data_IF_678576802051
#
_entry.id   IF_678576802051
#
_cell.length_a   1.000
_cell.length_b   1.000
_cell.length_c   1.000
_cell.angle_alpha   90.00
_cell.angle_beta   90.00
_cell.angle_gamma   90.00
#
_symmetry.space_group_name_H-M   'P 1'
#
loop_
_entity.id
_entity.type
_entity.pdbx_description
1 polymer ?
#
# COMPACT_ATOMS: atom_id res chain seq x y z
N UNK A 1 -7.67 -31.77 -23.51
CA UNK A 1 -7.10 -32.77 -24.58
C UNK A 1 -6.82 -32.20 -25.65
N UNK A 2 -5.29 -32.33 -26.00
CA UNK A 2 -5.38 -31.70 -27.10
C UNK A 2 -5.11 -33.16 -28.60
N UNK A 3 -5.71 -32.34 -29.77
CA UNK A 3 -5.70 -32.88 -31.13
C UNK A 3 -5.18 -32.82 -31.94
N UNK A 4 -4.34 -33.64 -32.26
CA UNK A 4 -2.73 -34.05 -33.36
C UNK A 4 -2.69 -34.64 -34.23
N UNK A 5 -2.37 -33.87 -35.66
CA UNK A 5 -2.13 -34.85 -36.65
C UNK A 5 -0.49 -35.03 -37.40
N UNK A 6 -0.49 -36.25 -37.26
CA UNK A 6 1.00 -36.43 -38.21
C UNK A 6 0.26 -36.06 -39.29
N UNK A 7 1.72 -35.92 -40.35
CA UNK A 7 1.73 -35.98 -41.63
C UNK A 7 3.10 -36.22 -42.06
N UNK A 8 3.05 -38.08 -42.89
CA UNK A 8 4.71 -37.97 -43.52
C UNK A 8 4.60 -37.74 -44.72
N UNK A 9 5.66 -37.20 -45.19
CA UNK A 9 5.54 -36.27 -46.69
C UNK A 9 5.65 -38.09 -47.17
N UNK A 10 4.66 -37.92 -48.42
CA UNK A 10 4.89 -39.00 -49.69
C UNK A 10 3.91 -40.04 -49.43
N UNK A 11 3.03 -39.70 -47.81
CA UNK A 11 2.20 -40.64 -47.61
C UNK A 11 0.54 -39.93 -47.59
N UNK A 12 -0.26 -40.31 -48.23
CA UNK A 12 -1.39 -39.66 -48.50
C UNK A 12 -2.72 -39.90 -47.01
N UNK A 13 -2.16 -40.64 -46.36
CA UNK A 13 -2.79 -41.29 -45.00
C UNK A 13 -2.79 -39.85 -44.23
N UNK A 14 -3.86 -39.33 -43.50
CA UNK A 14 -3.64 -38.51 -42.40
C UNK A 14 -4.69 -39.42 -41.14
N UNK A 15 -3.36 -39.68 -40.07
CA UNK A 15 -4.17 -40.49 -38.97
C UNK A 15 -4.56 -39.89 -37.58
N UNK A 16 -5.21 -39.75 -37.23
CA UNK A 16 -5.87 -39.18 -36.00
C UNK A 16 -5.42 -40.01 -34.89
N UNK A 17 -4.71 -39.36 -33.65
CA UNK A 17 -4.70 -40.17 -32.22
C UNK A 17 -5.04 -39.45 -31.66
N UNK A 18 -5.95 -39.44 -30.34
CA UNK A 18 -6.11 -38.87 -29.33
C UNK A 18 -4.97 -39.69 -28.18
N UNK A 19 -3.83 -38.35 -28.54
CA UNK A 19 -2.54 -38.38 -27.23
C UNK A 19 -2.92 -38.13 -25.84
N UNK A 20 -2.04 -39.27 -24.91
CA UNK A 20 -2.34 -38.35 -23.72
C UNK A 20 -0.92 -38.01 -23.51
N UNK A 21 -0.66 -36.63 -23.49
CA UNK A 21 0.01 -35.59 -23.68
C UNK A 21 1.06 -35.43 -21.88
N UNK A 22 2.27 -36.15 -22.34
CA UNK A 22 3.40 -35.54 -20.81
C UNK A 22 4.24 -34.53 -21.31
N UNK A 23 3.62 -33.63 -20.67
CA UNK A 23 4.54 -32.46 -20.83
C UNK A 23 6.02 -32.50 -20.51
N UNK A 24 7.03 -32.46 -21.29
CA UNK A 24 8.47 -31.90 -20.96
C UNK A 24 9.27 -31.35 -20.79
N UNK A 25 8.32 -29.75 -20.78
CA UNK A 25 9.16 -28.38 -20.87
C UNK A 25 7.86 -27.30 -20.54
N UNK A 26 7.63 -27.18 -19.61
CA UNK A 26 6.52 -26.16 -19.04
C UNK A 26 7.33 -24.69 -19.23
N UNK A 27 7.23 -23.86 -19.86
CA UNK A 27 7.79 -22.48 -19.54
C UNK A 27 6.79 -21.94 -19.08
N UNK A 28 6.41 -21.43 -17.56
CA UNK A 28 5.84 -20.50 -16.99
C UNK A 28 6.20 -18.70 -17.30
N UNK A 29 5.88 -18.00 -18.48
CA UNK A 29 5.85 -16.76 -18.44
C UNK A 29 4.83 -16.15 -17.72
N UNK A 30 5.12 -15.15 -16.50
CA UNK A 30 4.27 -14.39 -16.25
C UNK A 30 3.71 -12.91 -16.98
N UNK A 31 3.12 -12.42 -18.12
CA UNK A 31 2.71 -11.39 -18.51
C UNK A 31 2.62 -10.19 -17.17
N UNK A 32 3.37 -9.67 -17.79
CA UNK A 32 3.90 -8.17 -17.02
C UNK A 32 2.62 -7.04 -17.20
N UNK A 33 1.35 -7.41 -16.88
CA UNK A 33 0.52 -5.94 -16.72
C UNK A 33 0.95 -5.38 -14.88
N UNK A 34 0.38 -4.39 -14.47
CA UNK A 34 0.99 -3.74 -13.05
C UNK A 34 0.53 -3.98 -12.31
N UNK A 35 -0.68 -5.78 -12.31
CA UNK A 35 -1.25 -6.16 -11.45
C UNK A 35 -1.10 -7.77 -11.45
N UNK A 36 -0.53 -8.21 -12.43
CA UNK A 36 -0.01 -9.88 -12.49
C UNK A 36 -1.49 -10.33 -12.69
N UNK A 37 -2.25 -9.58 -13.60
CA UNK A 37 -3.73 -10.49 -13.67
C UNK A 37 -3.68 -11.46 -14.79
N UNK A 38 -2.85 -11.54 -15.74
CA UNK A 38 -2.41 -12.64 -16.57
C UNK A 38 -1.27 -13.62 -16.42
N UNK A 39 -1.46 -14.79 -16.39
CA UNK A 39 -0.27 -15.73 -16.17
C UNK A 39 -0.19 -16.56 -17.40
N UNK A 40 0.34 -16.88 -18.16
CA UNK A 40 0.71 -17.43 -19.75
C UNK A 40 1.19 -18.23 -19.43
N UNK A 41 0.79 -19.97 -19.56
CA UNK A 41 1.66 -20.86 -19.47
C UNK A 41 1.61 -21.92 -21.14
N UNK A 42 2.97 -21.87 -21.14
CA UNK A 42 3.44 -21.97 -22.65
C UNK A 42 3.72 -23.75 -22.45
N UNK A 43 2.87 -24.54 -22.93
CA UNK A 43 3.37 -25.93 -22.70
C UNK A 43 3.99 -25.98 -24.18
N UNK A 44 5.12 -26.75 -24.15
CA UNK A 44 5.77 -27.28 -25.96
C UNK A 44 5.69 -29.14 -25.62
N UNK A 45 4.48 -29.52 -26.59
CA UNK A 45 4.72 -30.93 -26.95
C UNK A 45 5.44 -31.72 -27.50
N UNK A 46 6.21 -32.66 -26.89
CA UNK A 46 7.45 -33.30 -27.94
C UNK A 46 6.51 -35.04 -27.45
N UNK A 47 6.70 -35.43 -28.77
CA UNK A 47 6.24 -36.91 -28.51
C UNK A 47 7.36 -37.55 -29.00
N UNK A 48 7.02 -38.57 -27.70
CA UNK A 48 8.28 -39.90 -27.47
C UNK A 48 7.03 -40.96 -26.90
N UNK A 49 6.50 -41.61 -28.05
CA UNK A 49 5.98 -43.42 -27.79
C UNK A 49 6.75 -43.98 -28.99
N UNK A 50 6.72 -44.86 -28.75
CA UNK A 50 7.48 -45.82 -29.15
C UNK A 50 6.04 -46.71 -30.42
N UNK A 51 5.95 -46.72 -31.66
CA UNK A 51 4.97 -46.78 -32.55
C UNK A 51 4.64 -48.19 -32.19
N UNK A 52 3.21 -49.04 -32.14
CA UNK A 52 3.22 -50.36 -32.23
C UNK A 52 3.02 -50.56 -33.47
N UNK A 53 2.97 -50.30 -34.57
CA UNK A 53 3.00 -50.58 -36.17
C UNK A 53 4.43 -50.96 -36.60
N UNK A 54 4.94 -52.46 -36.99
CA UNK A 54 6.54 -52.65 -37.10
C UNK A 54 7.01 -52.03 -37.87
N UNK A 55 6.26 -51.34 -38.76
CA UNK A 55 7.10 -50.47 -39.87
C UNK A 55 7.39 -49.28 -39.62
N UNK A 56 7.09 -48.90 -38.43
CA UNK A 56 7.72 -46.96 -37.82
C UNK A 56 8.17 -47.62 -36.26
N UNK A 57 8.05 -49.03 -35.96
CA UNK A 57 8.95 -49.35 -35.03
C UNK A 57 10.14 -48.90 -35.12
N UNK A 58 11.14 -48.52 -34.20
CA UNK A 58 12.05 -47.81 -33.71
C UNK A 58 13.27 -48.93 -34.33
N UNK A 59 14.28 -48.92 -35.39
CA UNK A 59 15.47 -49.04 -35.05
C UNK A 59 16.47 -48.52 -34.97
N UNK A 60 17.06 -49.20 -33.89
CA UNK A 60 18.50 -48.11 -32.88
C UNK A 60 19.17 -47.10 -33.81
N UNK A 61 19.41 -45.92 -33.36
CA UNK A 61 19.91 -44.94 -33.83
C UNK A 61 19.55 -43.61 -33.13
N UNK A 62 19.79 -43.24 -31.71
CA UNK A 62 20.56 -41.45 -31.64
C UNK A 62 19.85 -40.28 -31.93
N UNK A 63 18.67 -40.30 -33.47
CA UNK A 63 18.41 -39.12 -34.00
C UNK A 63 16.84 -38.85 -34.11
N UNK A 64 16.35 -38.01 -33.65
CA UNK A 64 15.22 -38.08 -33.60
C UNK A 64 14.45 -37.82 -34.77
N UNK A 65 13.13 -37.56 -35.01
CA UNK A 65 12.21 -37.20 -36.73
C UNK A 65 12.69 -36.04 -37.14
N UNK A 66 13.08 -35.93 -38.28
CA UNK A 66 13.11 -34.69 -39.10
C UNK A 66 12.12 -34.41 -39.89
N UNK A 67 11.84 -32.85 -40.03
CA UNK A 67 10.55 -32.67 -40.93
C UNK A 67 10.64 -32.99 -42.32
N UNK A 68 11.90 -33.94 -42.65
CA UNK A 68 11.61 -34.73 -43.90
C UNK A 68 10.89 -35.77 -43.70
N UNK A 69 11.00 -36.32 -42.60
CA UNK A 69 10.27 -37.59 -42.09
C UNK A 69 8.75 -37.50 -41.38
N UNK A 70 8.69 -36.53 -40.53
CA UNK A 70 7.46 -36.42 -40.03
C UNK A 70 7.36 -34.80 -39.57
N UNK A 71 6.12 -34.50 -40.09
CA UNK A 71 5.39 -33.50 -39.55
C UNK A 71 4.27 -33.28 -38.92
N UNK A 72 4.34 -32.49 -38.08
CA UNK A 72 2.96 -32.20 -37.08
C UNK A 72 1.92 -30.76 -37.47
N UNK A 73 1.03 -31.19 -37.41
CA UNK A 73 -0.55 -30.38 -37.71
C UNK A 73 -1.17 -29.95 -36.46
N UNK A 74 -1.85 -28.97 -36.62
CA UNK A 74 -2.94 -29.04 -35.50
C UNK A 74 -3.74 -29.23 -36.51
N UNK A 75 -5.40 -29.75 -35.59
CA UNK A 75 -6.59 -30.14 -35.93
C UNK A 75 -7.24 -28.88 -36.32
N UNK A 76 -7.64 -28.87 -37.71
CA UNK A 76 -8.20 -27.56 -38.15
C UNK A 76 -10.19 -27.87 -37.19
N UNK A 77 -10.97 -26.84 -37.00
CA UNK A 77 -11.73 -26.05 -36.00
C UNK A 77 -11.70 -25.96 -34.91
N UNK A 78 -10.92 -27.53 -33.92
CA UNK A 78 -10.84 -27.33 -32.67
C UNK A 78 -9.46 -28.55 -32.40
N UNK A 79 -8.37 -27.45 -32.29
CA UNK A 79 -7.16 -28.33 -32.04
C UNK A 79 -7.16 -28.59 -30.59
N UNK A 80 -7.64 -27.75 -29.65
CA UNK A 80 -7.63 -27.74 -28.08
C UNK A 80 -9.27 -27.92 -27.34
N UNK A 81 -9.47 -29.27 -26.86
CA UNK A 81 -10.86 -29.18 -26.27
C UNK A 81 -10.38 -29.35 -24.97
N UNK A 82 -10.88 -27.75 -24.08
CA UNK A 82 -11.03 -27.59 -22.64
C UNK A 82 -12.24 -28.30 -21.93
N UNK A 83 -12.59 -28.88 -21.09
CA UNK A 83 -13.32 -29.57 -19.90
C UNK A 83 -14.21 -27.91 -20.11
N UNK A 84 -15.34 -28.51 -20.50
CA UNK A 84 -16.44 -27.01 -20.22
C UNK A 84 -16.56 -26.22 -18.88
N UNK A 85 -16.11 -26.94 -17.70
CA UNK A 85 -16.09 -26.37 -16.26
C UNK A 85 -15.03 -26.86 -15.70
N UNK A 86 -13.91 -26.29 -16.10
CA UNK A 86 -12.58 -25.65 -15.64
C UNK A 86 -12.40 -25.08 -14.97
N UNK A 87 -12.93 -25.02 -13.62
CA UNK A 87 -12.42 -24.68 -12.57
C UNK A 87 -11.81 -24.75 -11.69
N UNK A 88 -10.37 -23.71 -12.31
CA UNK A 88 -9.40 -23.35 -11.26
C UNK A 88 -9.16 -22.55 -10.00
N UNK A 89 -8.83 -23.26 -8.92
CA UNK A 89 -9.42 -22.56 -7.56
C UNK A 89 -9.04 -20.80 -7.00
N UNK A 90 -7.50 -20.46 -8.44
CA UNK A 90 -7.18 -19.52 -8.41
C UNK A 90 -7.05 -18.08 -9.99
N UNK A 91 -7.86 -19.17 -11.08
CA UNK A 91 -7.41 -18.68 -12.16
C UNK A 91 -8.47 -19.47 -13.28
N UNK A 92 -8.74 -18.61 -14.56
CA UNK A 92 -9.80 -18.78 -15.33
C UNK A 92 -9.20 -18.65 -16.49
N UNK A 93 -9.14 -19.84 -17.50
CA UNK A 93 -8.30 -19.54 -18.76
C UNK A 93 -9.65 -18.46 -19.43
N UNK A 94 -8.79 -17.97 -19.92
CA UNK A 94 -9.33 -16.78 -20.59
C UNK A 94 -9.76 -16.95 -22.28
N UNK A 95 -7.81 -17.30 -22.72
CA UNK A 95 -7.88 -17.26 -24.25
C UNK A 95 -6.70 -18.67 -24.14
N UNK A 96 -6.54 -19.41 -25.41
CA UNK A 96 -5.64 -20.28 -25.61
C UNK A 96 -5.18 -20.30 -27.30
N UNK A 97 -4.02 -20.17 -27.33
CA UNK A 97 -3.12 -19.85 -28.45
C UNK A 97 -2.49 -21.11 -29.12
N UNK A 98 -2.62 -21.82 -30.10
CA UNK A 98 -1.99 -22.94 -30.60
C UNK A 98 -0.89 -22.51 -32.14
N UNK A 99 0.21 -22.69 -31.38
CA UNK A 99 1.62 -22.23 -32.59
C UNK A 99 1.91 -23.47 -32.95
N UNK A 100 3.52 -23.27 -34.01
CA UNK A 100 4.82 -24.04 -33.98
C UNK A 100 5.42 -23.50 -33.34
N UNK A 101 6.69 -24.65 -32.74
CA UNK A 101 7.53 -24.25 -32.69
C UNK A 101 9.04 -24.46 -33.20
N UNK A 102 9.01 -25.07 -34.78
CA UNK A 102 9.52 -25.46 -35.46
C UNK A 102 11.50 -25.40 -35.35
N UNK A 103 12.34 -25.84 -34.89
CA UNK A 103 13.60 -25.72 -34.51
C UNK A 103 14.50 -26.09 -35.47
N UNK A 104 15.47 -25.25 -35.97
CA UNK A 104 16.70 -25.91 -36.38
C UNK A 104 18.07 -26.22 -35.94
N UNK A 105 17.96 -27.14 -35.72
CA UNK A 105 19.31 -27.99 -34.91
C UNK A 105 20.61 -28.56 -35.75
N UNK A 106 21.76 -28.27 -35.18
CA UNK A 106 22.83 -28.99 -36.08
C UNK A 106 22.68 -30.31 -36.64
N UNK A 107 21.72 -30.98 -36.64
CA UNK A 107 21.00 -32.42 -36.70
C UNK A 107 19.97 -32.23 -37.73
N UNK A 108 19.59 -30.99 -37.92
CA UNK A 108 18.47 -31.04 -38.34
C UNK A 108 17.26 -29.98 -38.36
N UNK A 109 16.07 -29.98 -38.72
CA UNK A 109 14.89 -29.26 -38.83
C UNK A 109 13.74 -30.48 -38.37
N UNK A 110 13.40 -30.16 -36.92
CA UNK A 110 12.80 -31.17 -35.78
C UNK A 110 10.85 -29.99 -36.28
N UNK A 111 10.10 -30.94 -36.26
CA UNK A 111 8.78 -30.48 -35.77
C UNK A 111 8.10 -30.15 -34.65
N UNK A 112 7.44 -29.30 -34.30
CA UNK A 112 6.91 -29.26 -32.57
C UNK A 112 5.80 -28.25 -32.16
N UNK A 113 5.00 -28.58 -31.49
CA UNK A 113 3.61 -27.84 -31.88
C UNK A 113 3.66 -27.20 -30.31
N UNK A 114 3.32 -25.52 -30.53
CA UNK A 114 3.15 -24.99 -29.12
C UNK A 114 1.87 -24.79 -28.45
N UNK A 115 1.40 -24.68 -27.54
CA UNK A 115 0.08 -23.95 -26.99
C UNK A 115 0.68 -23.19 -25.70
N UNK A 116 -0.37 -21.89 -25.71
CA UNK A 116 0.17 -21.25 -24.71
C UNK A 116 -1.37 -20.82 -24.44
N UNK A 117 -1.68 -20.81 -23.17
CA UNK A 117 -2.93 -21.51 -22.48
C UNK A 117 -2.62 -20.00 -21.67
N UNK A 118 -3.64 -18.71 -21.73
CA UNK A 118 -3.81 -17.17 -21.06
C UNK A 118 -4.81 -17.84 -19.75
N UNK A 119 -4.61 -17.87 -18.90
CA UNK A 119 -5.02 -18.08 -17.66
C UNK A 119 -5.32 -16.23 -17.05
N UNK A 120 -6.33 -16.48 -16.59
CA UNK A 120 -6.42 -15.19 -15.24
C UNK A 120 -6.71 -15.23 -14.31
N UNK A 121 -5.97 -14.54 -13.36
CA UNK A 121 -6.07 -14.36 -12.42
C UNK A 121 -7.02 -13.90 -11.76
N UNK A 122 -8.23 -15.06 -10.49
CA UNK A 122 -9.42 -14.58 -9.81
C UNK A 122 -9.01 -13.43 -8.79
N UNK A 123 -9.61 -12.44 -8.90
CA UNK A 123 -9.32 -11.76 -7.75
C UNK A 123 -10.10 -10.93 -6.71
N UNK A 124 -11.53 -11.96 -6.87
CA UNK A 124 -12.42 -12.01 -5.33
C UNK A 124 -11.94 -12.32 -4.34
N UNK A 125 -10.95 -13.22 -4.17
CA UNK A 125 -10.37 -14.05 -2.63
C UNK A 125 -9.12 -12.99 -2.31
N UNK A 126 -8.57 -12.45 -3.32
CA UNK A 126 -7.73 -10.86 -2.83
C UNK A 126 -8.67 -10.01 -1.94
N UNK A 127 -9.56 -9.62 -2.64
CA UNK A 127 -10.66 -8.56 -1.92
C UNK A 127 -10.50 -8.59 -0.78
N UNK A 128 -11.25 -10.13 -0.03
CA UNK A 128 -11.60 -10.30 0.83
C UNK A 128 -10.87 -11.02 2.08
N UNK A 129 -9.67 -11.29 1.60
CA UNK A 129 -8.80 -11.56 2.68
C UNK A 129 -7.56 -11.05 2.64
N UNK A 130 -7.53 -9.96 1.92
CA UNK A 130 -6.76 -8.89 2.25
C UNK A 130 -7.05 -7.53 2.33
N UNK A 131 -7.44 -7.26 1.43
CA UNK A 131 -8.15 -5.82 0.96
C UNK A 131 -9.08 -5.23 1.86
N UNK A 132 -9.91 -5.60 2.70
CA UNK A 132 -10.75 -5.81 3.53
C UNK A 132 -10.29 -5.62 4.73
N UNK A 133 -9.48 -6.95 5.28
CA UNK A 133 -9.02 -6.54 6.42
C UNK A 133 -7.45 -5.43 6.80
N UNK A 134 -7.07 -5.14 5.79
CA UNK A 134 -5.92 -4.16 5.53
C UNK A 134 -6.91 -2.53 5.72
N UNK A 135 -8.25 -2.13 5.18
CA UNK A 135 -8.88 -0.97 5.45
C UNK A 135 -9.57 -1.29 6.74
N UNK A 136 -9.71 -2.59 7.62
CA UNK A 136 -10.22 -2.52 8.92
C UNK A 136 -8.87 -2.16 9.69
N UNK A 137 -7.71 -2.49 9.78
CA UNK A 137 -6.67 -2.47 10.68
C UNK A 137 -6.42 -0.35 10.09
N UNK A 138 -6.34 -0.21 9.25
CA UNK A 138 -6.13 1.21 9.00
C UNK A 138 -7.17 2.23 9.55
N UNK A 139 -8.64 2.13 9.43
CA UNK A 139 -9.84 2.12 10.11
C UNK A 139 -9.21 2.34 11.19
N UNK A 140 -8.99 1.17 12.24
CA UNK A 140 -8.96 0.96 13.49
C UNK A 140 -7.76 2.34 13.90
N UNK A 141 -6.67 2.49 13.16
CA UNK A 141 -5.41 3.29 13.49
C UNK A 141 -6.22 4.55 14.03
N UNK A 142 -7.05 5.03 13.03
CA UNK A 142 -7.37 6.54 13.45
C UNK A 142 -8.94 6.73 14.06
N UNK A 143 -9.71 5.62 14.51
CA UNK A 143 -10.69 5.21 15.43
C UNK A 143 -10.00 5.74 16.73
N UNK A 144 -8.62 5.50 16.95
CA UNK A 144 -7.21 5.72 17.74
C UNK A 144 -7.37 7.41 18.79
N UNK A 145 -8.12 8.66 17.55
CA UNK A 145 -8.03 9.53 17.49
C UNK A 145 -9.27 10.06 18.31
N UNK A 146 -10.39 9.15 18.44
CA UNK A 146 -11.92 9.75 19.07
C UNK A 146 -11.54 9.48 20.44
N UNK A 147 -10.76 8.36 20.99
CA UNK A 147 -10.15 8.24 22.18
C UNK A 147 -10.06 9.16 22.91
N UNK A 148 -9.90 9.24 23.99
CA UNK A 148 -9.64 10.66 24.96
C UNK A 148 -8.09 10.63 25.74
N UNK A 149 -7.29 11.56 25.84
CA UNK A 149 -5.79 11.81 25.48
C UNK A 149 -5.54 10.99 27.07
N UNK A 150 -6.51 11.21 27.92
CA UNK A 150 -5.92 10.60 29.15
C UNK A 150 -6.15 8.71 29.39
N UNK A 151 -6.06 8.43 28.11
CA UNK A 151 -6.19 6.97 28.12
C UNK A 151 -4.70 6.61 27.42
N UNK A 152 -3.50 7.24 27.65
CA UNK A 152 -2.46 6.85 26.75
C UNK A 152 -2.10 5.35 26.50
N UNK A 153 -1.71 4.36 27.38
CA UNK A 153 -1.63 2.91 27.71
C UNK A 153 -2.63 2.25 26.58
N UNK A 154 -4.39 2.50 26.33
CA UNK A 154 -5.15 2.24 25.41
C UNK A 154 -4.66 2.48 23.96
N UNK A 155 -4.31 3.59 23.73
CA UNK A 155 -3.96 4.31 22.41
C UNK A 155 -2.81 3.80 21.90
N UNK A 156 -1.71 3.89 22.72
CA UNK A 156 -0.16 2.93 22.48
C UNK A 156 -0.03 1.31 22.39
N UNK A 157 -1.13 0.60 22.88
CA UNK A 157 -1.24 -0.68 22.64
C UNK A 157 -2.14 -0.97 21.51
N UNK A 158 -3.47 -0.21 21.15
CA UNK A 158 -3.77 -0.53 19.93
C UNK A 158 -3.17 0.28 18.59
N UNK A 159 -2.19 1.25 19.07
CA UNK A 159 -1.33 1.42 17.63
C UNK A 159 -0.60 0.50 17.18
N UNK A 160 0.45 0.17 18.39
CA UNK A 160 1.58 -0.63 18.36
C UNK A 160 1.09 -1.99 17.35
N UNK A 161 -0.06 -2.46 18.10
CA UNK A 161 -0.87 -3.75 17.96
C UNK A 161 -1.11 -3.92 16.13
N UNK A 162 -1.82 -2.60 16.02
CA UNK A 162 -2.39 -2.57 14.62
C UNK A 162 -1.16 -2.46 13.45
N UNK A 163 -0.42 -1.86 13.82
CA UNK A 163 1.01 -2.04 13.22
C UNK A 163 1.64 -3.40 12.65
N UNK A 164 1.93 -4.31 14.47
CA UNK A 164 2.37 -5.14 14.23
C UNK A 164 1.63 -6.52 13.40
N UNK A 165 0.35 -6.23 13.48
CA UNK A 165 -1.19 -7.03 12.95
C UNK A 165 -0.28 -7.25 11.38
N UNK A 166 -0.45 -5.56 10.96
CA UNK A 166 -0.23 -5.12 9.66
C UNK A 166 0.93 -5.72 8.64
N UNK A 167 1.87 -5.52 9.65
CA UNK A 167 3.73 -5.69 9.13
C UNK A 167 3.50 -7.58 9.09
N UNK A 168 2.66 -8.29 9.92
CA UNK A 168 2.66 -9.71 9.70
C UNK A 168 1.74 -9.97 8.45
N UNK A 169 0.35 -9.63 8.60
CA UNK A 169 -0.18 -9.45 7.14
C UNK A 169 0.69 -9.32 6.25
N UNK A 170 1.63 -8.62 6.01
CA UNK A 170 2.69 -8.11 5.12
C UNK A 170 3.47 -9.40 4.85
N UNK A 171 3.53 -9.81 5.74
CA UNK A 171 4.83 -11.21 5.48
C UNK A 171 4.18 -12.30 5.12
N UNK A 172 2.95 -12.15 5.59
CA UNK A 172 1.86 -13.92 5.48
C UNK A 172 1.67 -13.62 3.74
N UNK A 173 1.47 -12.02 3.13
CA UNK A 173 1.16 -12.08 1.52
C UNK A 173 2.36 -12.42 1.20
N UNK A 174 3.42 -12.01 1.11
CA UNK A 174 4.83 -12.65 0.84
C UNK A 174 5.05 -13.95 0.74
N UNK A 175 4.80 -14.94 1.86
CA UNK A 175 5.12 -16.11 1.78
C UNK A 175 3.86 -16.67 0.60
N UNK A 176 2.90 -16.32 0.67
CA UNK A 176 2.11 -16.71 -0.57
C UNK A 176 2.34 -16.50 -1.83
N UNK A 177 2.89 -15.57 -2.49
CA UNK A 177 3.28 -15.15 -3.80
C UNK A 177 4.68 -15.17 -3.94
N UNK A 178 4.93 -15.90 -5.25
CA UNK A 178 5.92 -16.48 -5.46
C UNK A 178 7.52 -15.02 -5.51
N UNK A 179 8.01 -14.63 -4.87
CA UNK A 179 9.59 -13.77 -5.14
C UNK A 179 9.51 -12.97 -6.08
N UNK A 180 9.78 -11.91 -6.43
CA UNK A 180 9.73 -11.40 -7.98
C UNK A 180 10.60 -9.84 -7.72
N UNK A 181 11.72 -9.40 -8.54
CA UNK A 181 12.30 -8.61 -8.67
C UNK A 181 11.42 -6.94 -8.46
N UNK A 182 10.69 -6.96 -9.07
CA UNK A 182 9.86 -5.50 -9.03
C UNK A 182 8.80 -4.94 -7.94
N UNK A 183 8.17 -3.89 -7.91
CA UNK A 183 7.20 -3.56 -6.78
C UNK A 183 5.75 -4.26 -7.69
N UNK A 184 5.09 -5.26 -6.53
CA UNK A 184 3.56 -5.53 -6.67
C UNK A 184 2.31 -4.38 -6.93
N UNK A 185 1.38 -4.72 -7.12
CA UNK A 185 0.76 -3.47 -6.87
C UNK A 185 0.07 -3.75 -5.05
N UNK A 186 -0.02 -5.11 -4.72
CA UNK A 186 -0.43 -5.38 -3.78
C UNK A 186 0.55 -4.86 -2.32
N UNK A 187 2.11 -4.54 -2.93
CA UNK A 187 2.94 -4.34 -2.74
C UNK A 187 3.01 -2.43 -2.37
N UNK A 188 2.55 -2.09 -3.19
CA UNK A 188 2.55 -0.58 -2.97
C UNK A 188 0.76 -0.23 -2.51
N UNK A 189 0.23 -1.36 -2.21
CA UNK A 189 -1.18 -0.88 -1.22
C UNK A 189 -0.70 -1.65 0.36
N UNK A 190 0.12 -2.52 0.81
CA UNK A 190 0.19 -3.10 1.73
C UNK A 190 1.47 -1.84 2.14
N UNK A 191 2.48 -1.56 1.87
CA UNK A 191 2.95 0.09 2.27
C UNK A 191 2.54 1.50 2.45
N UNK A 192 1.40 1.18 1.40
CA UNK A 192 0.55 3.03 1.80
C UNK A 192 -0.25 2.69 2.99
N UNK A 193 -1.17 1.49 3.58
CA UNK A 193 -1.68 0.96 4.19
C UNK A 193 -0.70 1.42 5.76
N UNK A 194 0.13 0.77 5.26
CA UNK A 194 1.49 0.57 6.76
C UNK A 194 2.15 2.16 7.20
N UNK A 195 2.14 2.71 6.22
CA UNK A 195 2.21 4.28 6.48
C UNK A 195 1.44 5.19 7.08
N UNK A 196 0.26 5.02 6.71
CA UNK A 196 -1.25 5.66 7.57
C UNK A 196 -1.19 5.17 9.21
N UNK A 197 -0.48 4.16 9.89
CA UNK A 197 -0.76 3.05 10.04
C UNK A 197 0.30 3.45 11.05
N UNK A 198 1.36 4.00 10.84
CA UNK A 198 2.76 4.47 11.39
C UNK A 198 2.38 6.15 11.52
N UNK A 199 1.46 6.93 10.77
CA UNK A 199 1.60 7.97 10.38
C UNK A 199 0.49 8.35 11.79
N UNK A 200 -0.51 7.31 12.08
CA UNK A 200 -1.23 7.30 13.06
C UNK A 200 -0.56 7.49 14.90
N UNK A 201 0.20 6.25 14.40
CA UNK A 201 1.26 6.73 15.90
C UNK A 201 2.06 7.45 16.24
N UNK A 202 2.79 8.16 14.86
CA UNK A 202 3.43 9.54 14.83
C UNK A 202 2.63 11.01 15.44
N UNK A 203 1.20 10.44 14.97
CA UNK A 203 0.57 11.40 15.38
C UNK A 203 0.18 11.71 17.07
N UNK A 204 0.02 10.26 17.50
CA UNK A 204 -0.23 10.39 18.99
C UNK A 204 0.96 10.65 19.84
N UNK A 205 2.12 10.27 19.30
CA UNK A 205 3.66 10.74 19.92
C UNK A 205 3.54 12.36 19.90
N UNK A 206 3.12 13.34 19.02
CA UNK A 206 3.11 14.28 18.67
C UNK A 206 1.72 14.95 19.49
N UNK A 207 1.12 14.17 19.90
CA UNK A 207 -0.29 14.77 20.67
C UNK A 207 0.02 14.71 22.45
N UNK A 208 0.88 13.86 22.44
CA UNK A 208 1.30 13.44 24.00
C UNK A 208 2.41 14.63 24.02
N UNK A 209 3.52 14.91 23.49
CA UNK A 209 4.56 15.47 23.34
C UNK A 209 3.41 17.31 23.83
N UNK A 210 2.70 17.67 22.44
CA UNK A 210 1.71 18.45 22.92
C UNK A 210 1.10 18.92 24.08
N UNK A 211 0.41 17.81 24.47
CA UNK A 211 -0.22 17.31 25.57
C UNK A 211 0.92 18.01 26.89
N UNK A 212 1.72 17.04 27.14
CA UNK A 212 2.97 17.37 28.30
C UNK A 212 3.31 18.37 27.92
N UNK A 213 3.45 19.38 26.74
CA UNK A 213 4.38 20.61 26.77
C UNK A 213 3.20 21.64 27.97
N UNK A 214 2.18 21.98 27.11
CA UNK A 214 0.70 22.52 27.68
C UNK A 214 0.57 22.46 28.83
N UNK A 215 0.68 20.97 29.33
CA UNK A 215 0.47 20.94 31.38
C UNK A 215 1.69 21.71 31.85
N UNK A 216 2.81 21.41 31.31
CA UNK A 216 3.99 22.26 31.81
C UNK A 216 4.27 23.80 31.96
N UNK A 217 3.59 24.01 30.69
CA UNK A 217 3.22 25.23 30.48
C UNK A 217 2.39 25.88 31.60
N UNK A 218 1.08 25.02 31.58
CA UNK A 218 -0.01 25.80 32.85
C UNK A 218 0.85 25.61 34.34
N UNK A 219 1.29 24.64 34.30
CA UNK A 219 1.95 24.61 36.08
C UNK A 219 2.96 25.55 35.59
N UNK A 220 3.94 26.21 35.28
CA UNK A 220 4.82 27.09 35.51
C UNK A 220 3.64 28.79 35.61
N UNK A 221 2.60 28.97 34.54
CA UNK A 221 2.31 30.10 34.94
C UNK A 221 1.18 29.81 36.09
N UNK A 222 0.51 28.89 36.61
CA UNK A 222 -0.09 28.83 37.81
C UNK A 222 1.23 28.74 38.71
N UNK A 223 2.17 28.78 38.23
CA UNK A 223 3.02 28.79 40.17
C UNK A 223 3.84 30.39 39.88
N UNK A 224 3.70 31.31 38.98
CA UNK A 224 3.60 32.82 38.66
C UNK A 224 2.62 33.16 39.30
N UNK A 225 1.56 32.81 39.09
CA UNK A 225 0.42 33.36 39.65
C UNK A 225 0.27 33.58 41.07
N UNK A 226 0.71 32.15 41.63
CA UNK A 226 0.78 31.74 43.51
C UNK A 226 1.55 32.52 43.82
N UNK A 227 2.86 33.00 43.10
CA UNK A 227 3.97 33.67 43.72
C UNK A 227 3.78 35.21 44.24
N UNK A 228 3.02 35.58 42.58
CA UNK A 228 2.35 36.84 42.41
C UNK A 228 1.33 37.01 43.98
N UNK A 229 0.37 36.62 43.46
CA UNK A 229 -0.87 36.16 45.00
C UNK A 229 0.35 36.33 46.36
N UNK A 230 1.34 35.69 46.91
CA UNK A 230 1.99 35.43 48.07
C UNK A 230 2.85 37.09 48.26
N UNK A 231 3.13 37.45 47.18
CA UNK A 231 3.74 38.44 47.33
C UNK A 231 2.55 39.64 47.58
N UNK A 232 1.50 39.76 46.87
CA UNK A 232 0.82 41.03 47.49
C UNK A 232 -0.13 40.67 48.72
N UNK A 233 -0.32 39.19 49.18
CA UNK A 233 -0.75 38.98 50.34
C UNK A 233 0.08 39.44 51.67
N UNK A 234 1.86 39.51 51.42
CA UNK A 234 2.57 39.72 52.61
C UNK A 234 2.81 40.90 52.69
N UNK A 235 2.59 42.09 51.81
CA UNK A 235 2.42 43.09 51.66
C UNK A 235 1.84 44.05 52.29
N UNK A 236 0.52 43.34 51.99
CA UNK A 236 -0.63 43.61 52.64
C UNK A 236 -0.67 43.47 54.07
N UNK A 237 -0.41 42.40 54.80
CA UNK A 237 0.04 42.11 56.25
C UNK A 237 0.55 43.10 56.76
N UNK A 238 2.09 43.99 56.18
CA UNK A 238 2.65 44.62 56.35
C UNK A 238 2.16 45.88 56.73
N UNK A 239 1.27 46.42 55.77
CA UNK A 239 0.15 47.69 56.22
C UNK A 239 -0.87 47.03 57.42
N UNK A 240 -1.40 45.95 57.38
CA UNK A 240 -2.06 46.27 58.44
C UNK A 240 -1.23 46.50 59.65
N UNK A 241 -0.88 46.47 60.30
CA UNK A 241 0.15 46.25 61.44
C UNK A 241 0.77 47.48 61.86
N UNK A 242 0.74 48.77 60.91
CA UNK A 242 0.94 50.00 60.89
C UNK A 242 -0.52 50.78 61.02
N UNK A 243 -1.56 50.47 61.52
CA UNK A 243 -2.67 51.04 61.39
C UNK A 243 -2.99 51.98 63.03
N UNK A 244 -2.28 52.09 63.84
CA UNK A 244 -1.86 52.71 64.67
C UNK A 244 -0.79 54.07 64.06
N UNK A 245 -0.20 54.09 63.43
CA UNK A 245 0.43 55.24 63.34
C UNK A 245 0.56 55.99 61.89
N UNK A 246 -0.59 57.50 62.11
CA UNK A 246 -0.69 58.36 61.04
C UNK A 246 0.15 58.19 59.81
N UNK A 247 -1.03 58.50 58.91
CA UNK A 247 -0.74 58.83 57.31
C UNK A 247 0.84 59.11 56.67
N UNK A 248 1.69 58.30 56.17
CA UNK A 248 2.77 58.57 55.67
C UNK A 248 2.89 57.92 54.35
N UNK A 249 2.82 58.47 52.92
CA UNK A 249 3.34 58.00 51.77
C UNK A 249 3.81 56.93 51.92
N UNK A 250 3.23 56.15 50.75
CA UNK A 250 3.67 55.03 49.81
C UNK A 250 5.14 55.01 49.13
N UNK A 251 5.84 54.60 50.34
CA UNK A 251 7.57 54.58 49.48
C UNK A 251 7.07 54.13 47.98
N UNK A 252 8.18 54.94 47.28
CA UNK A 252 8.60 54.72 45.59
C UNK A 252 9.79 54.01 46.10
N UNK A 253 9.80 52.32 46.70
CA UNK A 253 11.66 52.00 46.43
C UNK A 253 11.88 51.67 45.37
N UNK A 254 12.39 52.60 44.57
CA UNK A 254 12.93 52.12 43.35
C UNK A 254 14.61 51.26 43.47
N UNK A 255 14.25 49.90 43.08
CA UNK A 255 15.38 49.00 43.27
C UNK A 255 16.34 49.28 41.96
N UNK A 256 17.49 49.57 42.08
CA UNK A 256 18.95 49.58 40.99
C UNK A 256 18.90 48.33 40.59
N UNK A 257 18.54 48.08 39.72
CA UNK A 257 18.96 46.75 38.75
C UNK A 257 17.60 46.18 37.48
N UNK A 258 16.71 47.09 37.31
CA UNK A 258 16.16 47.02 36.35
C UNK A 258 16.08 47.26 34.53
N UNK A 259 16.62 45.44 33.65
CA UNK A 259 17.06 45.98 32.44
C UNK A 259 15.33 46.97 31.90
N UNK A 260 14.61 47.20 32.24
CA UNK A 260 13.40 47.61 31.99
C UNK A 260 13.18 49.38 31.82
N UNK A 261 14.04 50.07 31.21
CA UNK A 261 14.68 51.29 31.32
C UNK A 261 14.66 51.56 29.72
N UNK A 262 15.05 50.54 28.75
CA UNK A 262 15.28 50.64 27.42
C UNK A 262 14.56 50.38 26.47
N UNK A 263 13.32 49.55 27.29
CA UNK A 263 11.89 49.34 26.02
C UNK A 263 11.08 50.42 25.83
N UNK A 264 10.96 51.33 26.64
CA UNK A 264 9.87 52.52 26.17
C UNK A 264 10.39 53.46 25.42
N UNK A 265 11.44 53.31 24.60
CA UNK A 265 11.70 54.50 23.41
C UNK A 265 11.67 53.33 22.30
N UNK A 266 10.87 52.36 22.25
CA UNK A 266 10.37 51.81 20.75
C UNK A 266 9.29 51.76 20.49
N UNK A 267 8.69 52.38 21.01
CA UNK A 267 7.02 52.81 20.76
C UNK A 267 6.52 53.68 19.92
N UNK A 268 7.68 54.24 19.39
CA UNK A 268 7.66 55.60 18.22
C UNK A 268 8.21 55.02 16.72
N UNK A 269 7.53 53.76 16.30
CA UNK A 269 8.09 53.70 14.53
C UNK A 269 6.44 53.07 14.26
N UNK A 270 5.50 53.97 13.73
CA UNK A 270 4.30 53.61 13.27
C UNK A 270 5.37 53.51 11.69
N UNK A 271 5.94 52.38 11.11
CA UNK A 271 5.99 52.37 9.65
C UNK A 271 4.92 51.36 9.10
N UNK A 272 4.56 51.45 8.74
CA UNK A 272 3.09 51.14 7.48
C UNK A 272 3.88 50.28 6.64
N UNK A 273 3.73 48.69 7.18
CA UNK A 273 4.65 47.68 6.23
C UNK A 273 3.24 47.34 5.46
N UNK A 274 2.97 47.19 4.01
CA UNK A 274 2.75 46.50 3.05
C UNK A 274 1.80 45.09 3.48
N UNK A 275 0.24 44.96 3.44
CA UNK A 275 -0.30 43.49 3.13
C UNK A 275 0.61 43.14 2.02
N UNK A 276 1.30 41.96 2.21
CA UNK A 276 1.12 40.73 1.38
C UNK A 276 0.26 40.30 0.98
N UNK A 277 -0.47 39.97 -0.25
CA UNK A 277 -1.75 38.72 -0.28
C UNK A 277 -1.31 37.54 0.18
N UNK A 278 -2.52 37.21 1.17
CA UNK A 278 -2.76 35.81 1.52
C UNK A 278 -2.92 34.60 0.20
N UNK A 279 -2.06 34.00 0.34
CA UNK A 279 -2.48 32.76 -0.79
C UNK A 279 -4.03 31.97 0.41
N UNK A 280 -4.94 31.95 -0.70
CA UNK A 280 -6.21 31.69 -0.61
C UNK A 280 -6.42 30.60 0.93
N UNK A 281 -5.57 29.36 0.48
CA UNK A 281 -5.25 28.31 1.29
C UNK A 281 -5.16 28.88 3.13
N UNK A 282 -4.48 30.15 3.48
CA UNK A 282 -4.33 30.95 4.67
C UNK A 282 -5.49 30.99 5.30
N UNK A 283 -6.45 31.38 4.55
CA UNK A 283 -7.87 32.14 5.10
C UNK A 283 -9.01 31.29 5.48
N UNK A 284 -8.83 30.12 4.45
CA UNK A 284 -9.34 28.64 5.25
C UNK A 284 -8.86 27.94 6.34
N UNK A 285 -7.58 28.33 6.95
CA UNK A 285 -7.21 27.91 8.16
C UNK A 285 -7.55 28.76 9.48
N UNK A 286 -7.60 30.40 8.73
CA UNK A 286 -7.96 31.02 10.11
C UNK A 286 -9.50 31.23 10.63
N UNK A 287 -10.34 30.53 9.73
CA UNK A 287 -11.95 30.68 9.93
C UNK A 287 -12.62 29.64 10.81
N UNK A 288 -11.63 28.90 11.54
CA UNK A 288 -11.93 27.78 12.59
C UNK A 288 -11.72 28.59 13.66
N UNK A 289 -12.62 28.71 14.71
CA UNK A 289 -12.61 29.47 15.94
C UNK A 289 -12.18 28.54 17.14
N UNK A 290 -11.18 28.86 17.34
CA UNK A 290 -10.35 28.35 18.29
C UNK A 290 -8.94 28.58 19.05
N UNK A 291 -8.93 30.16 18.88
CA UNK A 291 -8.26 30.76 19.72
C UNK A 291 -8.41 30.62 21.04
N UNK A 292 -8.46 29.25 21.77
CA UNK A 292 -8.99 29.10 22.94
C UNK A 292 -8.87 27.90 23.58
N UNK A 293 -8.42 26.95 22.59
CA UNK A 293 -8.36 25.31 22.95
C UNK A 293 -6.81 25.03 23.17
N UNK A 294 -6.38 24.39 23.52
CA UNK A 294 -4.88 23.45 24.14
C UNK A 294 -4.70 22.85 22.42
N UNK A 295 -3.17 23.11 22.21
CA UNK A 295 -2.63 22.86 20.68
C UNK A 295 -2.68 21.34 21.04
N UNK A 296 -3.17 20.28 22.10
CA UNK A 296 -3.30 19.11 21.67
C UNK A 296 -4.34 18.72 21.14
N UNK A 297 -5.34 19.14 21.71
CA UNK A 297 -7.31 19.30 21.13
C UNK A 297 -7.21 19.55 19.39
N UNK A 298 -6.25 20.71 18.80
CA UNK A 298 -6.53 21.03 17.77
C UNK A 298 -5.86 20.07 16.61
N UNK A 299 -4.73 19.16 17.48
CA UNK A 299 -4.31 18.01 16.50
C UNK A 299 -5.11 17.18 16.19
N UNK A 300 -5.89 16.17 17.14
CA UNK A 300 -6.46 15.39 17.08
C UNK A 300 -8.05 15.63 16.19
N UNK A 301 -8.26 17.21 15.87
CA UNK A 301 -9.25 17.42 15.22
C UNK A 301 -8.74 17.95 14.21
N UNK A 302 -7.76 18.10 13.29
CA UNK A 302 -7.07 18.15 12.43
C UNK A 302 -6.85 16.65 11.50
N UNK A 303 -6.66 15.93 12.48
CA UNK A 303 -6.31 14.11 11.89
C UNK A 303 -7.58 13.53 11.57
N UNK A 304 -8.60 13.70 12.77
CA UNK A 304 -10.15 13.02 12.45
C UNK A 304 -10.51 13.32 11.17
N UNK A 305 -9.92 14.79 10.16
CA UNK A 305 -10.65 15.64 8.76
C UNK A 305 -9.87 14.51 7.93
N UNK A 306 -8.41 14.82 7.71
CA UNK A 306 -7.34 14.52 7.04
C UNK A 306 -6.78 12.82 7.19
N UNK A 307 -6.88 12.39 7.57
CA UNK A 307 -6.47 10.45 7.64
C UNK A 307 -7.55 10.04 6.34
N UNK A 308 -9.00 10.07 6.72
CA UNK A 308 -9.70 9.19 6.12
C UNK A 308 -10.14 10.04 4.57
N UNK A 309 -9.76 11.09 5.07
CA UNK A 309 -9.95 11.90 3.34
C UNK A 309 -8.62 11.46 2.98
N UNK A 310 -7.46 11.97 3.03
CA UNK A 310 -6.22 11.03 2.23
C UNK A 310 -6.26 9.87 2.07
N UNK A 311 -6.89 8.81 2.40
CA UNK A 311 -7.13 7.33 2.33
C UNK A 311 -8.42 7.36 1.53
N UNK A 312 -9.42 8.16 1.43
CA UNK A 312 -10.20 8.30 0.49
C UNK A 312 -9.96 8.00 -0.48
N UNK A 313 -9.18 9.08 -0.87
CA UNK A 313 -8.51 9.85 -1.87
C UNK A 313 -7.24 8.74 -2.83
N UNK A 314 -6.84 8.02 -1.61
CA UNK A 314 -6.09 7.30 -2.30
C UNK A 314 -6.57 6.09 -2.73
N UNK A 315 -7.54 5.52 -1.94
CA UNK A 315 -8.38 3.85 -2.47
C UNK A 315 -9.05 4.54 -4.41
N UNK A 316 -9.39 6.35 -4.29
CA UNK A 316 -10.15 6.67 -5.42
C UNK A 316 -8.75 6.15 -6.50
N UNK A 317 -7.57 6.78 -6.13
CA UNK A 317 -6.72 6.83 -7.27
C UNK A 317 -6.27 5.36 -7.31
N UNK A 318 -5.82 4.51 -6.15
CA UNK A 318 -5.26 3.35 -6.54
C UNK A 318 -6.12 2.32 -6.90
N UNK A 319 -7.94 2.54 -6.56
CA UNK A 319 -8.86 2.09 -7.41
C UNK A 319 -9.11 2.06 -9.08
N UNK A 320 -8.71 3.51 -9.22
CA UNK A 320 -8.92 3.68 -10.87
C UNK A 320 -7.71 3.50 -10.98
N UNK A 321 -6.14 3.72 -10.91
CA UNK A 321 -5.07 3.17 -11.68
C UNK A 321 -5.07 1.67 -12.23
N UNK A 322 -5.72 0.76 -10.89
CA UNK A 322 -5.33 -0.75 -11.14
C UNK A 322 -6.82 -1.37 -11.93
N UNK A 323 -7.51 -0.31 -11.91
CA UNK A 323 -8.94 -1.12 -12.60
C UNK A 323 -9.65 -0.54 -13.84
N UNK A 324 -8.98 0.87 -13.94
CA UNK A 324 -9.43 1.51 -15.19
C UNK A 324 -8.17 1.29 -16.56
N UNK A 325 -6.82 1.17 -15.77
CA UNK A 325 -5.73 0.83 -16.81
C UNK A 325 -5.23 -0.52 -17.40
N UNK A 326 -6.70 -1.10 -17.47
CA UNK A 326 -6.63 -2.61 -18.21
C UNK A 326 -7.64 -2.45 -19.54
N UNK A 327 -8.26 -1.71 -19.78
CA UNK A 327 -8.98 -1.32 -21.10
C UNK A 327 -8.34 -0.38 -22.08
N UNK A 328 -7.23 -0.12 -21.88
CA UNK A 328 -6.27 1.00 -22.74
C UNK A 328 -5.59 0.18 -23.49
N UNK A 329 -5.08 -1.20 -22.81
CA UNK A 329 -3.96 -2.55 -23.62
C UNK A 329 -4.87 -3.53 -24.73
N UNK A 330 -6.05 -3.05 -24.86
CA UNK A 330 -6.84 -4.08 -25.88
C UNK A 330 -7.11 -3.04 -27.03
#
# INVERSE_FOLDING_TARGET
MFWVFCRVPGVTRKRSEVFDLRSYSDSLRVVQGLVYRYVEYSVQLTFREQWLDERLKFDDIGDGWTTADLVFLWKEGDPVQVVKNLHLPRFTLEKFLTDYCNSKTNTGEYSCLKVDLLFKREFSYYLIQIYIPCCMLVIVSWVSFWLDQGAVPARVSLGVTTLLTMATQTSGINASLPPVSYTKAIDVWTGVCLTFVFGALLEFALVNYASRSDMHRENMKKKRRELEQASLDAASDLLDTDSNATFAMKPLVRHPGDPLALEKLRQCEVHMQAPKRPNCCRSWLAKFPTRKCSRSKRIDVISRITFPLVFALFNLVYWSTYLFREEEEE
#
